data_IF_413691811156
#
_entry.id   IF_413691811156
#
_cell.length_a   1.000
_cell.length_b   1.000
_cell.length_c   1.000
_cell.angle_alpha   90.00
_cell.angle_beta   90.00
_cell.angle_gamma   90.00
#
_symmetry.space_group_name_H-M   'P 1'
#
loop_
_entity.id
_entity.type
_entity.pdbx_description
1 polymer ?
#
# COMPACT_ATOMS: atom_id res chain seq x y z
N UNK A 1 14.34 6.15 4.00
CA UNK A 1 12.88 5.81 3.96
C UNK A 1 12.97 4.43 3.06
N UNK A 2 12.20 3.56 3.52
CA UNK A 2 11.77 2.19 2.54
C UNK A 2 10.59 2.18 1.71
N UNK A 3 10.78 1.65 0.94
CA UNK A 3 9.32 1.65 -0.34
C UNK A 3 8.15 1.37 0.49
N UNK A 4 8.60 0.76 1.48
CA UNK A 4 6.77 0.10 2.27
C UNK A 4 6.55 0.96 3.39
N UNK A 5 7.25 2.26 3.70
CA UNK A 5 7.44 3.51 4.46
C UNK A 5 6.62 4.65 3.37
N UNK A 6 7.06 4.70 2.29
CA UNK A 6 6.57 5.49 1.48
C UNK A 6 5.28 5.24 1.10
N UNK A 7 4.96 4.07 0.33
CA UNK A 7 3.48 3.69 -0.02
C UNK A 7 2.59 3.74 1.14
N UNK A 8 3.02 3.39 2.35
CA UNK A 8 2.34 3.89 3.48
C UNK A 8 1.55 5.37 3.64
N UNK A 9 2.93 6.39 3.83
CA UNK A 9 2.37 7.52 3.98
C UNK A 9 1.84 7.95 2.44
N UNK A 10 1.79 7.83 0.96
CA UNK A 10 1.44 8.26 0.49
C UNK A 10 -0.35 7.93 0.65
N UNK A 11 0.17 6.86 0.63
CA UNK A 11 -1.62 6.24 0.93
C UNK A 11 -2.24 6.97 2.03
N UNK A 12 -1.57 7.26 2.71
CA UNK A 12 -2.11 8.36 4.21
C UNK A 12 -3.15 9.70 3.49
N UNK A 13 -1.55 10.21 3.23
CA UNK A 13 -1.79 11.97 2.25
C UNK A 13 -2.81 11.34 1.49
N UNK A 14 -3.25 10.37 0.31
CA UNK A 14 -4.23 10.95 -0.51
C UNK A 14 -5.51 9.96 0.07
N UNK A 15 -5.88 9.69 1.46
CA UNK A 15 -7.06 9.84 2.36
C UNK A 15 -7.32 8.13 2.28
N UNK A 16 -6.81 7.51 1.36
CA UNK A 16 -6.63 5.74 1.22
C UNK A 16 -7.07 5.02 1.95
N UNK A 17 -8.07 3.82 2.35
CA UNK A 17 -7.37 2.65 3.12
C UNK A 17 -6.94 1.75 1.67
N UNK A 18 -6.10 0.51 2.96
CA UNK A 18 -5.36 -0.28 2.10
C UNK A 18 -6.70 -0.89 0.56
N UNK A 19 -7.67 -1.31 0.50
CA UNK A 19 -8.77 -1.75 -0.29
C UNK A 19 -8.99 -0.67 -0.96
N UNK A 20 -9.12 0.50 -1.14
CA UNK A 20 -9.22 1.33 -2.29
C UNK A 20 -8.19 1.46 -3.14
N UNK A 21 -6.52 1.53 -1.82
CA UNK A 21 -5.66 1.80 -2.80
C UNK A 21 -5.16 0.46 -3.80
N UNK A 22 -5.62 -0.64 -3.50
CA UNK A 22 -5.57 -1.87 -4.08
C UNK A 22 -6.27 -1.85 -4.92
N UNK A 23 -7.53 -1.32 -4.96
CA UNK A 23 -8.85 -1.56 -6.39
C UNK A 23 -8.17 -0.71 -7.09
N UNK A 24 -7.77 0.65 -6.96
CA UNK A 24 -7.28 2.05 -7.92
C UNK A 24 -5.90 1.26 -7.89
N UNK A 25 -5.31 0.81 -7.89
CA UNK A 25 -4.00 0.25 -8.55
C UNK A 25 -4.08 -1.12 -8.89
N UNK A 26 -5.03 -1.62 -9.17
CA UNK A 26 -5.48 -3.26 -9.82
C UNK A 26 -4.54 -4.29 -9.36
N UNK A 27 -4.56 -4.29 -8.09
CA UNK A 27 -3.56 -5.37 -7.26
C UNK A 27 -4.52 -5.85 -6.33
N UNK A 28 -4.22 -7.35 -5.85
CA UNK A 28 -5.25 -7.60 -4.95
C UNK A 28 -5.02 -6.63 -3.32
N UNK A 29 -5.52 -7.12 -2.39
CA UNK A 29 -5.54 -6.37 -0.99
C UNK A 29 -4.33 -6.79 -0.38
N UNK A 30 -4.09 -8.58 -0.51
CA UNK A 30 -2.87 -8.98 0.50
C UNK A 30 -1.63 -8.75 -0.13
N UNK A 31 -1.57 -8.11 -1.31
CA UNK A 31 -0.22 -7.32 -2.24
C UNK A 31 0.46 -6.20 -0.94
N UNK A 32 -0.56 -5.66 -1.27
CA UNK A 32 -0.76 -3.77 -0.28
C UNK A 32 -0.33 -4.08 0.62
N UNK A 33 -1.18 -5.17 1.39
CA UNK A 33 -0.96 -5.70 2.67
C UNK A 33 0.77 -5.88 3.32
N UNK A 34 1.12 -6.37 2.46
CA UNK A 34 2.68 -7.22 2.25
C UNK A 34 3.88 -6.00 2.04
N UNK A 35 3.21 -5.40 0.70
CA UNK A 35 4.03 -4.38 0.63
C UNK A 35 4.32 -3.03 1.81
N UNK A 36 2.81 -2.76 2.67
CA UNK A 36 3.06 -1.76 3.38
C UNK A 36 3.99 -2.44 4.83
N UNK A 37 3.47 -4.11 4.90
CA UNK A 37 4.65 -4.21 5.77
C UNK A 37 5.78 -4.49 5.50
N UNK A 38 6.63 -4.37 4.49
CA UNK A 38 7.95 -4.98 4.12
C UNK A 38 8.24 -6.06 3.85
N UNK A 39 6.97 -7.04 3.53
CA UNK A 39 6.67 -8.31 3.25
C UNK A 39 7.04 -8.63 1.58
N UNK A 40 7.19 -7.28 0.75
CA UNK A 40 6.56 -7.81 -0.83
C UNK A 40 8.61 -8.12 -0.44
N UNK A 41 8.95 -9.16 -1.09
CA UNK A 41 9.48 -9.87 -0.99
C UNK A 41 10.42 -9.53 -2.48
#
# INVERSE_FOLDING_TARGET
MNLNEFVKEKRGLAGLTQSELAGKAGVGLRFVRELEQGKAH
#
